data_IF_253644641271
#
_entry.id   IF_253644641271
#
_cell.length_a   1.000
_cell.length_b   1.000
_cell.length_c   1.000
_cell.angle_alpha   90.00
_cell.angle_beta   90.00
_cell.angle_gamma   90.00
#
_symmetry.space_group_name_H-M   'P 1'
#
loop_
_entity.id
_entity.type
_entity.pdbx_description
1 polymer ?
#
# COMPACT_ATOMS: atom_id res chain seq x y z
N UNK A 1 0.97 24.80 -10.84
CA UNK A 1 1.22 23.46 -11.83
C UNK A 1 2.02 23.17 -12.84
N UNK A 2 2.26 24.02 -13.71
CA UNK A 2 3.34 23.40 -14.73
C UNK A 2 4.84 23.29 -14.23
N UNK A 3 5.51 23.53 -13.04
CA UNK A 3 6.61 22.93 -12.12
C UNK A 3 6.66 21.45 -12.16
N UNK A 4 5.68 20.72 -11.93
CA UNK A 4 5.41 19.45 -11.82
C UNK A 4 6.15 18.58 -12.19
N UNK A 5 5.40 19.18 -13.83
CA UNK A 5 5.75 18.75 -15.36
C UNK A 5 7.44 18.72 -15.70
N UNK A 6 7.59 19.80 -14.90
CA UNK A 6 9.58 20.33 -15.73
C UNK A 6 9.86 19.14 -14.83
N UNK A 7 10.15 18.78 -13.22
CA UNK A 7 10.49 18.06 -12.31
C UNK A 7 10.24 16.74 -12.85
N UNK A 8 9.08 16.21 -12.85
CA UNK A 8 8.77 14.84 -12.98
C UNK A 8 8.19 14.39 -14.61
N UNK A 9 8.09 15.09 -15.53
CA UNK A 9 7.89 14.58 -17.06
C UNK A 9 9.22 13.16 -17.37
N UNK A 10 9.64 14.05 -17.12
CA UNK A 10 10.74 12.46 -17.12
C UNK A 10 10.12 11.19 -16.82
N UNK A 11 9.19 10.40 -16.08
CA UNK A 11 9.06 9.82 -15.63
C UNK A 11 7.43 9.08 -15.82
N UNK A 12 7.44 10.17 -16.96
CA UNK A 12 5.87 10.25 -17.17
C UNK A 12 4.83 10.56 -16.49
N UNK A 13 4.57 11.38 -15.36
CA UNK A 13 4.01 11.06 -14.36
C UNK A 13 2.70 12.72 -15.01
N UNK A 14 3.12 13.70 -15.24
CA UNK A 14 2.72 15.23 -16.46
C UNK A 14 3.30 15.52 -17.15
N UNK A 15 2.39 15.60 -18.62
CA UNK A 15 2.91 15.84 -19.83
C UNK A 15 1.88 17.70 -19.62
N UNK A 16 2.71 18.80 -20.45
CA UNK A 16 2.22 19.73 -20.56
C UNK A 16 1.34 19.56 -22.32
N UNK A 17 0.26 19.31 -22.66
CA UNK A 17 -0.36 19.64 -24.34
C UNK A 17 -1.32 21.06 -24.49
N UNK A 18 -0.49 21.77 -25.14
CA UNK A 18 -1.55 23.02 -25.08
C UNK A 18 -1.18 23.58 -23.71
N UNK A 19 -2.95 23.94 -23.43
CA UNK A 19 -3.11 24.24 -22.28
C UNK A 19 -3.71 23.33 -21.07
N UNK A 20 -3.54 22.23 -21.84
CA UNK A 20 -3.79 21.11 -21.05
C UNK A 20 -2.58 20.31 -20.35
N UNK A 21 -2.99 20.04 -19.04
CA UNK A 21 -2.00 18.79 -18.13
C UNK A 21 -2.62 17.20 -18.63
N UNK A 22 -1.70 16.43 -19.30
CA UNK A 22 -1.92 14.90 -19.59
C UNK A 22 -1.41 14.36 -18.37
N UNK A 23 -1.68 12.93 -18.01
CA UNK A 23 -1.57 12.40 -17.21
C UNK A 23 -1.59 10.93 -17.46
N UNK A 24 0.02 10.63 -17.94
CA UNK A 24 -0.05 9.28 -19.13
C UNK A 24 0.25 7.92 -18.33
N UNK A 25 -0.24 7.94 -17.33
CA UNK A 25 0.07 6.79 -16.14
C UNK A 25 1.41 6.53 -15.65
N UNK A 26 2.67 7.40 -16.16
CA UNK A 26 4.09 7.09 -15.21
C UNK A 26 3.83 7.17 -13.82
N UNK A 27 5.23 6.57 -13.37
CA UNK A 27 5.02 7.06 -11.89
C UNK A 27 7.02 6.29 -11.85
N UNK A 28 7.23 6.16 -10.71
CA UNK A 28 8.44 6.21 -9.99
C UNK A 28 9.37 4.68 -10.86
N UNK A 29 7.93 3.90 -10.06
CA UNK A 29 8.18 2.49 -10.22
C UNK A 29 7.32 1.81 -11.33
N UNK A 30 6.59 2.48 -12.21
CA UNK A 30 6.37 2.24 -13.70
C UNK A 30 6.11 3.43 -14.46
N UNK A 31 7.85 3.56 -14.82
CA UNK A 31 7.99 4.53 -15.89
C UNK A 31 7.43 4.41 -17.51
N UNK A 32 6.69 3.02 -17.78
CA UNK A 32 6.36 2.72 -18.91
C UNK A 32 4.78 2.57 -18.82
N UNK A 33 4.13 2.91 -17.80
CA UNK A 33 2.77 2.94 -17.27
C UNK A 33 2.18 1.78 -16.62
N UNK A 34 1.01 2.83 -15.82
CA UNK A 34 0.34 1.84 -14.47
C UNK A 34 -0.30 0.75 -15.34
N UNK A 35 -1.07 1.00 -16.22
CA UNK A 35 -1.67 -0.58 -16.84
C UNK A 35 -0.45 -1.89 -16.94
N UNK A 36 0.59 -1.75 -17.57
CA UNK A 36 1.58 -3.10 -17.42
C UNK A 36 1.93 -2.98 -16.59
N UNK A 37 1.85 -2.39 -15.26
CA UNK A 37 2.60 -2.60 -13.37
C UNK A 37 1.29 -3.26 -13.24
N UNK A 38 -0.07 -2.70 -13.50
CA UNK A 38 -1.21 -3.65 -12.78
C UNK A 38 -1.09 -5.03 -13.47
N UNK A 39 -1.17 -5.45 -14.53
CA UNK A 39 -1.11 -6.49 -15.67
C UNK A 39 0.24 -7.16 -14.92
N UNK A 40 1.53 -6.66 -14.60
CA UNK A 40 2.72 -7.71 -14.13
C UNK A 40 2.40 -7.80 -12.60
N UNK A 41 1.48 -7.16 -11.54
CA UNK A 41 0.92 -7.45 -10.70
C UNK A 41 0.42 -8.85 -10.36
N UNK A 42 -1.09 -8.66 -11.25
CA UNK A 42 -1.80 -9.47 -11.95
C UNK A 42 -1.17 -11.28 -12.14
N UNK A 43 -0.33 -10.94 -12.87
CA UNK A 43 0.50 -11.88 -13.76
C UNK A 43 1.79 -13.16 -12.32
N UNK A 44 2.19 -12.51 -11.61
CA UNK A 44 2.55 -12.99 -10.45
C UNK A 44 2.09 -13.10 -9.13
N UNK A 45 0.45 -12.97 -9.51
CA UNK A 45 -0.30 -13.24 -7.92
C UNK A 45 -1.89 -13.01 -8.92
N UNK A 46 -1.70 -14.14 -9.61
CA UNK A 46 -3.62 -14.23 -10.35
C UNK A 46 -4.68 -14.03 -9.51
N UNK A 47 -4.35 -14.80 -8.05
CA UNK A 47 -5.44 -14.36 -6.92
C UNK A 47 -6.04 -13.58 -6.39
N UNK A 48 -5.15 -11.91 -6.90
CA UNK A 48 -5.99 -10.93 -6.73
C UNK A 48 -6.72 -10.34 -7.45
N UNK A 49 -6.89 -10.95 -8.61
CA UNK A 49 -8.50 -10.99 -10.09
C UNK A 49 -8.87 -9.71 -9.79
N UNK A 50 -8.38 -8.67 -10.19
CA UNK A 50 -8.79 -7.36 -10.03
C UNK A 50 -10.39 -7.38 -10.85
N UNK A 51 -11.01 -6.29 -9.90
CA UNK A 51 -12.39 -6.11 -10.22
C UNK A 51 -13.09 -7.67 -9.43
N UNK A 52 -12.59 -8.53 -9.30
CA UNK A 52 -13.77 -9.74 -9.12
C UNK A 52 -13.26 -10.10 -7.41
N UNK A 53 -12.28 -10.11 -7.21
CA UNK A 53 -11.91 -10.51 -5.72
C UNK A 53 -11.27 -9.36 -5.03
N UNK A 54 -10.91 -8.91 -5.77
CA UNK A 54 -9.78 -7.22 -5.16
C UNK A 54 -10.42 -6.32 -5.65
N UNK A 55 -11.70 -5.58 -4.84
CA UNK A 55 -12.27 -4.39 -5.32
C UNK A 55 -12.27 -2.98 -4.57
N UNK A 56 -11.45 -3.03 -3.47
CA UNK A 56 -11.01 -1.95 -2.54
C UNK A 56 -9.72 -1.68 -2.50
N UNK A 57 -8.85 -0.52 -2.97
CA UNK A 57 -7.63 -0.76 -2.67
C UNK A 57 -7.18 0.66 -2.16
N UNK A 58 -5.74 0.21 -0.96
CA UNK A 58 -5.23 1.74 -0.21
C UNK A 58 -3.89 1.86 -1.20
N UNK A 59 -3.45 2.82 -1.72
CA UNK A 59 -2.73 3.71 -2.56
C UNK A 59 -1.75 4.16 -1.52
N UNK A 60 -0.89 4.15 -1.00
CA UNK A 60 -0.18 4.59 0.01
C UNK A 60 1.33 5.20 -1.19
N UNK A 61 1.38 6.20 -0.38
CA UNK A 61 2.35 7.78 -1.53
C UNK A 61 1.68 7.62 -2.80
N UNK A 62 0.17 7.73 -3.14
CA UNK A 62 -0.25 7.81 -4.73
C UNK A 62 0.54 8.40 -5.58
N UNK A 63 1.50 9.33 -5.37
CA UNK A 63 1.77 10.55 -6.24
C UNK A 63 0.68 10.81 -6.67
N UNK A 64 0.55 11.39 -7.85
CA UNK A 64 -0.41 11.78 -8.86
C UNK A 64 -1.77 10.70 -8.85
N UNK A 65 -1.78 9.61 -8.31
CA UNK A 65 -2.78 8.57 -8.07
C UNK A 65 -3.45 8.17 -9.21
N UNK A 66 -1.89 7.82 -9.88
CA UNK A 66 -1.83 7.02 -11.48
C UNK A 66 -2.31 5.39 -11.29
N UNK A 67 -1.76 4.78 -10.14
CA UNK A 67 -1.72 3.53 -10.68
C UNK A 67 -3.39 3.48 -10.07
N UNK A 68 -3.82 4.09 -8.59
CA UNK A 68 -5.20 3.83 -8.68
C UNK A 68 -6.28 4.46 -9.62
N UNK A 69 -5.84 5.00 -10.47
CA UNK A 69 -6.59 5.91 -11.84
C UNK A 69 -6.77 5.02 -12.77
N UNK A 70 -5.66 4.20 -12.95
CA UNK A 70 -5.88 3.03 -14.33
C UNK A 70 -6.58 1.74 -13.62
N UNK A 71 -6.57 1.71 -11.83
CA UNK A 71 -7.57 0.67 -12.03
C UNK A 71 -8.98 0.71 -11.82
N UNK A 72 -9.47 2.03 -12.02
CA UNK A 72 -10.94 1.88 -12.65
C UNK A 72 -11.66 1.09 -13.89
N UNK A 73 -10.36 1.29 -14.54
CA UNK A 73 -10.37 -0.09 -15.71
C UNK A 73 -10.95 -1.33 -15.53
N UNK A 74 -10.15 -1.81 -14.10
CA UNK A 74 -10.47 -2.83 -13.46
C UNK A 74 -11.37 -2.89 -12.94
N UNK A 75 -12.37 -2.10 -12.80
CA UNK A 75 -13.58 -2.37 -11.69
C UNK A 75 -13.56 -2.42 -10.25
N UNK A 76 -12.27 -1.77 -10.20
CA UNK A 76 -11.48 -1.34 -8.63
C UNK A 76 -11.48 0.14 -7.99
N UNK A 77 -12.13 0.16 -6.74
CA UNK A 77 -12.03 1.24 -6.20
C UNK A 77 -11.06 1.62 -5.67
N UNK A 78 -10.30 2.30 -5.73
CA UNK A 78 -8.31 3.17 -5.06
C UNK A 78 -8.94 4.27 -4.18
N UNK A 79 -8.37 4.12 -3.00
CA UNK A 79 -8.59 5.60 -2.47
C UNK A 79 -6.78 5.52 -2.51
N UNK A 80 -6.55 6.83 -2.62
CA UNK A 80 -5.31 7.20 -2.71
C UNK A 80 -4.85 8.39 -1.75
N UNK A 81 -3.90 8.06 -1.01
CA UNK A 81 -3.18 8.70 0.01
C UNK A 81 -1.93 9.46 -0.04
N UNK A 82 -1.46 10.24 0.14
CA UNK A 82 -0.49 10.93 0.08
C UNK A 82 -0.26 12.36 0.90
N UNK A 83 1.28 12.58 1.63
CA UNK A 83 0.92 13.73 2.33
C UNK A 83 1.19 14.89 1.43
N UNK A 84 1.30 16.32 2.44
CA UNK A 84 1.25 17.45 1.47
C UNK A 84 2.88 17.46 1.09
N UNK A 85 3.65 17.18 0.22
CA UNK A 85 5.12 17.34 -0.06
C UNK A 85 5.37 19.20 -0.73
N UNK A 86 6.83 19.08 -1.37
CA UNK A 86 7.39 20.94 -1.13
C UNK A 86 6.96 20.70 -2.77
N UNK A 87 5.97 19.83 -3.29
CA UNK A 87 5.78 19.66 -5.30
C UNK A 87 4.63 20.04 -5.18
N UNK A 88 3.79 21.02 -4.58
CA UNK A 88 2.03 21.20 -4.35
C UNK A 88 1.66 19.66 -4.14
N UNK A 89 0.04 19.75 -3.75
CA UNK A 89 -0.85 18.94 -3.14
C UNK A 89 -0.83 17.89 -4.23
N UNK A 90 0.08 17.08 -4.52
CA UNK A 90 -0.17 15.74 -5.83
C UNK A 90 -1.27 15.24 -5.45
N UNK A 91 -2.04 15.35 -4.29
CA UNK A 91 -3.47 14.53 -4.27
C UNK A 91 -4.50 15.53 -4.60
N UNK A 92 -4.81 16.97 -4.95
CA UNK A 92 -5.09 18.02 -5.46
C UNK A 92 -5.45 17.27 -7.36
N UNK A 93 -4.12 17.03 -8.17
CA UNK A 93 -4.51 16.26 -9.15
C UNK A 93 -4.93 15.67 -9.27
N UNK A 94 -5.23 14.08 -8.18
CA UNK A 94 -6.21 13.42 -8.27
C UNK A 94 -7.06 13.52 -7.83
N UNK A 95 -7.67 14.34 -7.38
CA UNK A 95 -9.31 15.43 -7.05
C UNK A 95 -9.90 15.63 -7.96
N UNK A 96 -9.20 16.64 -8.55
CA UNK A 96 -9.49 17.54 -10.03
C UNK A 96 -9.78 16.46 -11.32
N UNK A 97 -8.88 15.43 -11.20
CA UNK A 97 -9.31 14.21 -11.92
C UNK A 97 -10.45 13.09 -11.60
N UNK A 98 -11.07 13.04 -10.75
CA UNK A 98 -11.97 12.19 -10.18
C UNK A 98 -11.70 11.19 -9.15
N UNK A 99 -10.43 10.93 -8.84
CA UNK A 99 -9.66 10.13 -8.50
C UNK A 99 -10.07 10.08 -6.60
N UNK A 100 -10.63 9.11 -6.36
CA UNK A 100 -10.74 9.13 -4.91
C UNK A 100 -9.22 9.06 -3.98
N UNK A 101 -8.90 10.43 -3.30
CA UNK A 101 -7.46 10.83 -2.52
C UNK A 101 -7.65 11.49 -1.28
N UNK A 102 -7.31 11.24 -0.37
CA UNK A 102 -6.93 12.24 0.88
C UNK A 102 -5.71 12.29 0.73
N UNK A 103 -5.76 13.88 1.66
CA UNK A 103 -4.09 14.08 2.08
C UNK A 103 -3.76 13.77 3.40
N UNK A 104 -3.13 12.74 3.72
CA UNK A 104 -3.19 12.21 4.88
C UNK A 104 -1.61 11.36 4.93
N UNK A 105 -1.12 11.34 6.19
CA UNK A 105 0.25 11.15 6.89
C UNK A 105 0.00 10.00 7.78
N UNK A 106 1.06 8.68 7.40
CA UNK A 106 1.00 8.02 8.44
C UNK A 106 1.72 7.92 9.73
N UNK A 107 1.76 8.38 10.95
CA UNK A 107 2.60 8.81 11.69
C UNK A 107 2.03 8.32 13.69
N UNK A 108 0.97 9.07 14.05
CA UNK A 108 0.93 9.27 15.55
C UNK A 108 -0.54 8.47 15.59
N UNK A 109 -1.64 8.51 15.05
CA UNK A 109 -2.82 8.35 14.48
C UNK A 109 -3.30 7.45 13.90
N UNK A 110 -4.49 6.13 13.71
CA UNK A 110 -4.64 5.66 12.94
C UNK A 110 -5.04 6.29 11.61
N UNK A 111 -5.02 5.79 10.45
CA UNK A 111 -6.16 5.85 9.18
C UNK A 111 -7.40 6.50 9.13
N UNK A 112 -7.71 7.19 9.06
CA UNK A 112 -9.45 7.57 8.91
C UNK A 112 -9.80 6.50 8.20
N UNK A 113 -9.82 5.38 8.80
CA UNK A 113 -10.79 4.08 7.47
C UNK A 113 -10.78 3.18 9.17
N UNK A 114 -12.38 2.67 8.87
CA UNK A 114 -12.55 1.05 9.64
C UNK A 114 -11.55 -0.05 9.78
N UNK A 115 -11.53 -1.00 10.62
CA UNK A 115 -10.88 -2.25 10.50
C UNK A 115 -11.40 -3.10 8.94
N UNK A 116 -10.31 -3.80 8.24
CA UNK A 116 -10.74 -4.91 7.50
C UNK A 116 -11.81 -3.75 6.14
N UNK A 117 -11.30 -2.98 6.34
CA UNK A 117 -12.16 -2.10 4.78
C UNK A 117 -11.28 -2.89 3.85
N UNK A 118 -9.89 -3.00 3.28
CA UNK A 118 -8.94 -3.16 1.66
C UNK A 118 -9.42 -4.31 1.52
N UNK A 119 -9.25 -4.94 0.59
CA UNK A 119 -8.83 -6.00 0.11
C UNK A 119 -7.27 -5.96 -0.24
N UNK A 120 -6.89 -5.21 -0.86
CA UNK A 120 -5.08 -4.67 -1.22
C UNK A 120 -4.72 -3.35 -0.40
N UNK A 121 -3.39 -3.61 0.05
CA UNK A 121 -3.03 -1.84 0.40
C UNK A 121 -1.38 -2.30 -1.05
N UNK A 122 -1.21 -0.86 -1.38
CA UNK A 122 -0.42 -0.90 -2.52
C UNK A 122 0.61 -0.08 -1.93
N UNK A 123 1.87 -0.09 -1.70
CA UNK A 123 3.18 1.39 -2.01
C UNK A 123 4.11 0.60 -2.43
N UNK A 124 4.24 1.78 -4.15
CA UNK A 124 5.25 1.91 -4.94
C UNK A 124 6.15 3.36 -4.19
N UNK A 125 7.34 2.78 -4.09
CA UNK A 125 7.79 4.21 -3.30
C UNK A 125 7.70 4.76 -2.49
N UNK A 126 6.40 4.47 -1.79
CA UNK A 126 6.08 5.34 -0.75
C UNK A 126 6.79 5.82 0.31
N UNK A 127 8.33 5.66 0.54
CA UNK A 127 8.97 6.09 1.51
C UNK A 127 8.27 6.19 2.99
N UNK A 128 7.64 4.95 3.12
CA UNK A 128 7.33 4.84 4.64
C UNK A 128 7.97 3.67 5.21
N UNK A 129 8.50 3.90 6.55
CA UNK A 129 9.32 2.91 6.89
C UNK A 129 8.97 2.02 7.87
N UNK A 130 8.40 0.90 7.10
CA UNK A 130 7.36 0.26 7.74
C UNK A 130 8.03 -0.94 8.88
N UNK A 131 9.54 -0.99 8.92
CA UNK A 131 10.09 -1.88 9.59
C UNK A 131 10.36 -1.11 11.15
N UNK A 132 10.06 0.64 11.22
CA UNK A 132 10.79 1.11 12.16
C UNK A 132 9.93 1.02 13.51
N UNK A 133 10.02 1.72 14.62
CA UNK A 133 9.27 1.94 15.67
C UNK A 133 8.47 0.52 16.35
N UNK A 134 8.94 -1.05 16.01
CA UNK A 134 8.15 -2.09 16.00
C UNK A 134 7.19 -2.28 15.54
N UNK A 135 7.37 -2.07 14.02
CA UNK A 135 6.64 -2.05 12.97
C UNK A 135 4.98 -1.11 12.85
N UNK A 136 5.10 -0.24 13.66
CA UNK A 136 3.81 0.19 13.91
C UNK A 136 2.79 0.59 13.10
N UNK A 137 3.54 0.96 11.51
CA UNK A 137 3.24 1.38 10.74
C UNK A 137 2.19 0.17 9.72
N UNK A 138 3.35 -0.96 10.10
CA UNK A 138 2.86 -2.28 8.92
C UNK A 138 1.64 -2.82 9.51
N UNK A 139 1.62 -2.45 11.07
CA UNK A 139 0.56 -3.16 12.09
C UNK A 139 -0.89 -2.11 11.52
N UNK A 140 -0.76 -1.42 11.65
CA UNK A 140 -1.82 -0.38 11.13
C UNK A 140 -2.71 -1.10 9.78
N UNK A 141 -1.51 -1.28 9.08
CA UNK A 141 -2.09 -1.90 7.51
C UNK A 141 -2.75 -3.39 7.98
N UNK A 142 -2.33 -4.04 8.59
CA UNK A 142 -3.07 -5.09 9.24
C UNK A 142 -4.64 -5.26 9.90
N UNK A 143 -4.60 -3.74 10.80
CA UNK A 143 -5.64 -3.54 11.33
C UNK A 143 -6.48 -2.96 9.84
N UNK A 144 -6.21 -2.88 8.40
CA UNK A 144 -6.94 -2.21 7.61
C UNK A 144 -7.22 -3.43 6.64
N UNK A 145 -6.05 -4.12 6.40
CA UNK A 145 -7.06 -5.43 5.05
C UNK A 145 -7.83 -6.41 5.99
N UNK A 146 -8.70 -6.62 4.94
CA UNK A 146 -9.19 -7.94 5.38
C UNK A 146 -8.55 -8.86 5.34
N UNK A 147 -9.03 -10.42 6.33
CA UNK A 147 -8.69 -11.12 6.28
C UNK A 147 -8.15 -11.90 4.74
N UNK A 148 -7.37 -12.39 4.35
CA UNK A 148 -6.59 -12.74 3.08
C UNK A 148 -6.25 -11.59 2.20
N UNK A 149 -6.21 -10.81 2.45
CA UNK A 149 -5.76 -9.66 1.59
C UNK A 149 -4.64 -9.29 1.49
N UNK A 150 -3.67 -8.54 0.59
CA UNK A 150 -2.52 -8.68 0.12
C UNK A 150 -2.03 -6.76 0.68
N UNK A 151 -0.65 -7.32 0.59
CA UNK A 151 0.31 -5.81 0.90
C UNK A 151 1.01 -5.99 -0.60
N UNK A 152 1.21 -5.06 -1.40
CA UNK A 152 1.89 -5.44 -2.51
C UNK A 152 3.18 -4.33 -2.47
N UNK A 153 3.89 -4.33 -2.32
CA UNK A 153 5.06 -3.49 -2.12
C UNK A 153 6.17 -3.70 -3.04
N UNK A 154 6.63 -2.42 -3.91
CA UNK A 154 7.32 -1.94 -4.48
C UNK A 154 8.49 -1.35 -4.33
N UNK A 155 9.53 -1.49 -3.85
CA UNK A 155 10.32 -0.14 -3.30
C UNK A 155 12.10 -0.64 -3.58
N UNK A 156 13.00 0.13 -3.01
CA UNK A 156 14.26 -0.31 -3.37
C UNK A 156 15.16 -1.42 -2.61
N UNK A 157 14.08 -1.45 -1.22
CA UNK A 157 14.57 -2.56 -0.40
C UNK A 157 14.19 -3.97 -0.87
N UNK A 158 13.52 -3.99 -1.64
CA UNK A 158 12.99 -5.37 -2.64
C UNK A 158 13.91 -5.35 -3.97
N UNK A 159 14.55 -4.60 -4.85
CA UNK A 159 15.41 -5.37 -5.99
C UNK A 159 16.52 -4.85 -5.90
N UNK A 160 17.01 -3.78 -5.15
CA UNK A 160 18.53 -3.29 -4.90
C UNK A 160 19.31 -4.12 -3.74
N UNK A 161 20.53 -3.87 -4.08
CA UNK A 161 21.64 -4.73 -2.95
C UNK A 161 22.52 -3.64 -2.45
N UNK A 162 22.05 -2.76 -2.11
CA UNK A 162 23.00 -1.85 -1.15
C UNK A 162 22.81 -1.94 -0.13
N UNK A 163 24.21 -1.92 1.41
CA UNK A 163 23.65 -1.97 2.08
C UNK A 163 22.78 -2.32 3.37
N UNK A 164 22.14 -0.40 3.20
CA UNK A 164 20.62 -0.38 3.95
C UNK A 164 19.63 -0.84 3.38
N UNK A 165 19.31 -0.46 2.12
CA UNK A 165 18.37 -1.54 1.62
C UNK A 165 18.30 -3.57 1.94
N UNK A 166 19.43 -3.65 1.77
CA UNK A 166 19.54 -5.00 2.34
C UNK A 166 19.27 -5.28 4.03
N UNK A 167 19.63 -3.83 4.75
CA UNK A 167 19.18 -4.24 5.92
C UNK A 167 17.68 -4.07 6.14
N UNK A 168 16.89 -3.09 5.54
CA UNK A 168 15.42 -2.54 5.71
C UNK A 168 14.86 -4.28 4.97
N UNK A 169 15.19 -4.87 4.11
CA UNK A 169 14.59 -6.12 3.53
C UNK A 169 14.67 -7.23 4.73
N UNK A 170 15.61 -7.33 5.18
CA UNK A 170 15.65 -8.25 6.51
C UNK A 170 14.93 -8.27 7.57
N UNK A 171 14.72 -7.01 8.16
CA UNK A 171 14.11 -5.87 8.62
C UNK A 171 12.61 -6.39 8.84
N UNK A 172 11.88 -6.02 7.44
CA UNK A 172 11.04 -6.61 7.01
C UNK A 172 10.50 -7.58 6.94
N UNK A 173 11.49 -8.55 6.22
CA UNK A 173 11.08 -9.88 6.87
C UNK A 173 10.38 -10.50 8.16
N UNK A 174 11.51 -10.22 8.92
CA UNK A 174 11.35 -10.80 10.22
C UNK A 174 10.28 -9.87 10.83
N UNK A 175 9.88 -8.75 10.58
CA UNK A 175 8.51 -8.15 11.22
C UNK A 175 7.41 -8.97 10.24
N UNK A 176 7.20 -9.33 9.40
CA UNK A 176 6.62 -9.68 8.29
C UNK A 176 5.48 -11.32 9.15
N UNK A 177 6.74 -11.89 9.65
CA UNK A 177 6.95 -13.09 9.70
C UNK A 177 6.38 -13.06 11.47
N UNK A 178 6.73 -11.76 11.85
CA UNK A 178 5.92 -11.70 13.26
C UNK A 178 4.58 -11.54 13.19
N UNK A 179 4.07 -10.60 12.42
CA UNK A 179 2.88 -10.66 12.45
C UNK A 179 2.05 -11.73 11.25
N UNK A 180 2.58 -12.91 11.23
CA UNK A 180 1.72 -14.22 10.52
C UNK A 180 1.74 -13.69 8.63
N UNK A 181 2.15 -12.57 8.69
CA UNK A 181 2.30 -12.31 6.73
C UNK A 181 2.87 -13.63 6.25
N UNK A 182 2.61 -14.18 5.13
CA UNK A 182 3.49 -14.84 4.37
C UNK A 182 3.75 -13.80 3.31
N UNK A 183 5.22 -14.15 2.68
CA UNK A 183 5.79 -13.30 1.67
C UNK A 183 5.53 -14.61 0.63
N UNK A 184 4.61 -14.33 -0.67
CA UNK A 184 3.78 -15.07 -1.32
C UNK A 184 4.78 -15.09 -2.63
N UNK A 185 5.18 -13.99 -3.22
CA UNK A 185 5.79 -13.85 -4.23
C UNK A 185 6.79 -12.44 -4.43
N UNK A 186 8.29 -12.70 -4.80
CA UNK A 186 8.98 -11.42 -4.90
C UNK A 186 9.20 -11.63 -6.53
N UNK A 187 9.39 -11.11 -7.25
CA UNK A 187 9.25 -10.45 -8.88
C UNK A 187 9.92 -9.45 -9.32
N UNK A 188 10.63 -9.33 -10.43
CA UNK A 188 11.10 -8.71 -11.18
C UNK A 188 10.47 -7.96 -12.67
N UNK A 189 9.81 -6.75 -12.65
CA UNK A 189 9.27 -6.25 -13.47
C UNK A 189 10.25 -5.60 -14.81
N UNK A 190 10.96 -6.37 -15.56
CA UNK A 190 12.10 -6.45 -16.53
C UNK A 190 11.83 -4.80 -17.24
N UNK A 191 10.89 -5.05 -17.35
CA UNK A 191 10.27 -3.19 -18.16
C UNK A 191 10.16 -2.13 -17.08
N UNK A 192 10.21 -2.04 -16.34
CA UNK A 192 10.30 -1.06 -15.69
C UNK A 192 11.43 -1.06 -14.36
N UNK A 193 12.09 -2.36 -14.74
CA UNK A 193 13.16 -2.75 -13.81
C UNK A 193 12.80 -2.12 -12.61
N UNK A 194 11.85 -3.22 -11.97
CA UNK A 194 11.62 -2.75 -10.57
C UNK A 194 11.22 -3.97 -9.95
N UNK A 195 11.41 -4.19 -8.36
CA UNK A 195 11.24 -5.72 -8.15
C UNK A 195 9.87 -5.28 -7.18
N UNK A 196 8.95 -6.54 -6.80
CA UNK A 196 7.73 -6.26 -6.13
C UNK A 196 7.90 -7.50 -5.35
N UNK A 197 7.48 -7.39 -4.34
CA UNK A 197 7.29 -8.05 -2.91
C UNK A 197 5.51 -8.56 -2.49
N UNK A 198 4.98 -9.68 -2.59
CA UNK A 198 3.55 -9.28 -1.95
C UNK A 198 3.21 -10.19 -0.70
N UNK A 199 3.17 -9.50 0.26
CA UNK A 199 2.68 -10.24 1.36
C UNK A 199 1.13 -10.51 1.81
N UNK A 200 0.77 -11.67 2.14
CA UNK A 200 -0.76 -12.50 2.00
C UNK A 200 -0.61 -12.43 3.53
N UNK A 201 -1.96 -11.63 4.10
CA UNK A 201 -2.31 -11.73 5.18
C UNK A 201 -2.93 -12.97 6.00
N UNK A 202 -3.06 -13.65 6.97
CA UNK A 202 -3.86 -15.02 7.51
C UNK A 202 -5.33 -14.84 7.24
N UNK A 203 -5.86 -15.42 7.05
CA UNK A 203 -7.55 -15.96 7.27
C UNK A 203 -8.14 -16.28 8.59
N UNK A 204 -6.93 -16.86 9.12
CA UNK A 204 -7.73 -17.37 10.78
C UNK A 204 -6.58 -16.79 11.61
N UNK A 205 -7.09 -17.07 13.01
CA UNK A 205 -6.26 -16.49 14.06
C UNK A 205 -4.86 -17.49 14.59
N UNK A 206 -5.08 -18.56 13.87
CA UNK A 206 -4.58 -19.74 14.38
C UNK A 206 -2.82 -19.91 14.16
N UNK A 207 -2.18 -18.74 13.42
CA UNK A 207 -1.02 -18.48 13.19
C UNK A 207 -0.79 -17.62 14.59
N UNK A 208 -1.40 -16.75 15.18
CA UNK A 208 -1.50 -15.60 15.89
C UNK A 208 -1.26 -16.51 17.34
N UNK A 209 -2.18 -17.83 17.75
CA UNK A 209 -2.13 -18.29 18.69
C UNK A 209 -0.86 -19.40 18.57
N UNK A 210 -0.28 -19.80 17.86
CA UNK A 210 0.97 -20.31 17.72
C UNK A 210 2.18 -19.78 17.80
N UNK A 211 1.82 -18.46 18.23
CA UNK A 211 3.31 -17.53 17.76
C UNK A 211 4.29 -18.28 19.02
N UNK A 212 5.20 -18.17 19.04
CA UNK A 212 6.27 -18.72 20.13
C UNK A 212 6.54 -17.69 21.13
N UNK A 213 6.46 -16.55 20.08
CA UNK A 213 6.61 -14.91 21.17
C UNK A 213 5.15 -13.94 20.83
N UNK A 214 4.55 -13.37 21.92
CA UNK A 214 3.64 -12.57 21.78
C UNK A 214 4.07 -10.74 21.30
N UNK A 215 5.34 -11.09 20.36
CA UNK A 215 5.69 -9.46 19.82
C UNK A 215 5.60 -9.22 18.54
N UNK A 216 4.92 -8.60 17.65
CA UNK A 216 3.91 -7.61 19.23
C UNK A 216 2.68 -8.32 19.25
N UNK A 217 1.80 -7.57 20.35
CA UNK A 217 1.41 -8.30 21.43
C UNK A 217 -0.10 -8.34 20.40
N UNK A 218 -1.01 -9.58 20.82
CA UNK A 218 -2.25 -9.04 20.39
C UNK A 218 -3.20 -7.67 21.17
N UNK A 219 -3.78 -6.97 20.10
CA UNK A 219 -4.75 -5.66 21.19
C UNK A 219 -5.68 -6.17 22.02
N UNK A 220 -5.62 -5.64 22.85
CA UNK A 220 -6.52 -5.46 23.59
C UNK A 220 -8.85 -5.67 23.32
N UNK A 221 -9.22 -6.41 23.85
CA UNK A 221 -10.87 -6.72 23.06
C UNK A 221 -11.38 -5.20 23.18
N UNK A 222 -11.17 -4.02 24.43
CA UNK A 222 -11.21 -2.70 24.49
C UNK A 222 -10.90 -1.70 23.21
N UNK A 223 -9.60 -2.25 22.65
CA UNK A 223 -9.38 -1.38 21.40
C UNK A 223 -9.92 -1.80 20.32
N UNK A 224 -10.88 -1.63 20.00
CA UNK A 224 -12.19 -1.40 18.82
C UNK A 224 -11.01 -1.03 17.24
N UNK A 225 -11.26 -2.48 16.58
CA UNK A 225 -10.43 -1.78 15.46
C UNK A 225 -11.13 -0.99 13.99
N UNK A 226 -13.07 -0.52 14.75
CA UNK A 226 -13.55 -0.24 13.79
C UNK A 226 -12.78 1.63 14.24
N UNK A 227 -12.60 2.33 15.18
CA UNK A 227 -12.59 3.20 15.40
C UNK A 227 -11.32 3.61 15.24
N UNK A 228 -11.51 4.77 14.00
CA UNK A 228 -10.36 5.54 13.08
C UNK A 228 -9.99 6.83 13.83
N UNK A 229 -11.34 8.23 13.98
CA UNK A 229 -11.07 9.30 14.20
C UNK A 229 -9.96 9.59 15.45
N UNK A 230 -9.05 10.21 15.20
CA UNK A 230 -8.58 10.55 15.99
C UNK A 230 -8.00 9.54 17.42
N UNK A 231 -8.00 8.53 17.14
CA UNK A 231 -7.13 7.17 17.88
C UNK A 231 -5.45 7.44 17.49
N UNK A 232 -4.74 7.13 18.78
CA UNK A 232 -3.48 6.78 18.48
C UNK A 232 -3.33 5.65 17.54
N UNK A 233 -1.99 5.22 17.17
CA UNK A 233 -1.95 4.20 16.38
C UNK A 233 -1.55 3.16 17.89
N UNK A 234 -1.57 1.70 17.23
CA UNK A 234 -1.23 0.68 18.49
C UNK A 234 -0.42 -0.15 17.75
N UNK A 235 0.59 -0.68 19.00
CA UNK A 235 2.01 -1.62 18.07
C UNK A 235 0.97 -2.57 18.45
N UNK A 236 0.00 -3.11 18.27
CA UNK A 236 -0.57 -4.47 18.55
C UNK A 236 -0.98 -5.24 17.45
N UNK A 237 -1.38 -6.32 17.39
CA UNK A 237 -2.27 -7.39 16.44
C UNK A 237 -3.98 -7.07 16.87
N UNK A 238 -4.90 -6.61 15.82
CA UNK A 238 -6.03 -7.11 15.99
C UNK A 238 -6.09 -8.66 14.92
N UNK A 239 -6.89 -9.61 16.14
CA UNK A 239 -7.66 -10.55 15.25
C UNK A 239 -8.53 -10.57 14.29
N UNK A 240 -8.47 -11.81 13.80
CA UNK A 240 -9.27 -11.93 12.34
C UNK A 240 -10.29 -12.39 12.82
N UNK A 241 -11.50 -11.47 12.37
CA UNK A 241 -12.98 -12.39 13.31
C UNK A 241 -13.75 -13.61 13.09
N UNK A 242 -14.07 -14.09 14.05
CA UNK A 242 -14.26 -15.89 13.67
C UNK A 242 -16.09 -15.76 13.74
N UNK A 243 -16.56 -14.77 13.78
CA UNK A 243 -18.18 -15.10 13.87
C UNK A 243 -18.80 -14.20 12.58
N UNK A 244 -19.56 -15.16 11.28
CA UNK A 244 -20.14 -14.25 10.38
C UNK A 244 -20.78 -12.87 10.59
N UNK A 245 -21.34 -12.34 11.94
CA UNK A 245 -21.97 -11.11 12.28
C UNK A 245 -20.06 -9.91 12.59
N UNK A 246 -19.68 -10.66 12.47
CA UNK A 246 -18.07 -9.66 12.88
C UNK A 246 -17.09 -9.33 11.60
N UNK A 247 -17.40 -10.36 10.01
CA UNK A 247 -16.84 -10.28 9.35
C UNK A 247 -17.05 -9.34 8.05
#
# INVERSE_FOLDING_TARGET
>A
HTKLAEVKGHQNWVKVSGEYLTFPGGGTQFKHGALHYIDFIQQIMPDIAWGKRSRVVLDVGCGVASFGGFLFDRDVLTMSLAPKDEHEAQVQFALERGIPAISAVMGTKRLPFPGRVFDIVHCARCRVPWHIEGGKLLLELNRLLRPGGYFVWSATPVYQKLPEDVGIWEEMKKLTKSICWELVTVNKDKVNGVGVAIYHKPTTNECYEQRSANQPPVCSESDDPNAAWNVPLQACLHKVPVGESER
#
